data_IF_552431418011
#
_entry.id   IF_552431418011
#
_cell.length_a   1.000
_cell.length_b   1.000
_cell.length_c   1.000
_cell.angle_alpha   90.00
_cell.angle_beta   90.00
_cell.angle_gamma   90.00
#
_symmetry.space_group_name_H-M   'P 1'
#
loop_
_entity.id
_entity.type
_entity.pdbx_description
1 polymer ?
#
# COMPACT_ATOMS: atom_id res chain seq x y z
N UNK A 1 -6.63 1.43 50.00
CA UNK A 1 -5.93 1.69 49.13
C UNK A 1 -4.94 0.31 48.05
N UNK A 2 -5.47 -0.77 48.79
CA UNK A 2 -4.46 -1.83 48.19
C UNK A 2 -5.49 -2.32 46.53
N UNK A 3 -6.80 -2.18 46.48
CA UNK A 3 -7.69 -2.41 45.40
C UNK A 3 -7.07 -1.39 44.31
N UNK A 4 -7.15 -0.07 44.37
CA UNK A 4 -6.71 0.64 43.67
C UNK A 4 -5.71 0.20 42.67
N UNK A 5 -4.46 -0.24 43.60
CA UNK A 5 -2.86 -0.19 42.68
C UNK A 5 -2.92 -1.51 41.61
N UNK A 6 -4.11 -2.78 42.07
CA UNK A 6 -4.69 -3.43 41.90
C UNK A 6 -5.02 -3.54 40.05
N UNK A 7 -5.92 -2.50 40.11
CA UNK A 7 -6.69 -2.15 39.14
C UNK A 7 -5.95 -1.52 38.33
N UNK A 8 -4.82 -0.62 38.75
CA UNK A 8 -4.20 0.07 37.80
C UNK A 8 -3.19 -1.05 36.93
N UNK A 9 -2.47 -1.93 37.85
CA UNK A 9 -1.67 -3.16 37.58
C UNK A 9 -2.58 -3.96 36.51
N UNK A 10 -3.94 -4.15 36.29
CA UNK A 10 -4.45 -4.61 35.20
C UNK A 10 -4.74 -3.94 34.48
N UNK A 11 -4.59 -3.02 34.38
CA UNK A 11 -4.76 -1.93 33.30
C UNK A 11 -4.02 -1.74 32.60
N UNK A 12 -2.83 -1.98 32.99
CA UNK A 12 -1.20 -1.40 32.66
C UNK A 12 -0.94 -3.12 31.87
N UNK A 13 -1.33 -4.15 32.31
CA UNK A 13 -1.08 -5.61 31.77
C UNK A 13 -1.61 -5.45 30.40
N UNK A 14 -3.37 -5.20 30.80
CA UNK A 14 -4.12 -5.06 29.34
C UNK A 14 -4.01 -3.88 28.48
N UNK A 15 -3.10 -2.47 28.53
CA UNK A 15 -2.98 -1.48 27.29
C UNK A 15 -1.59 -2.35 26.77
N UNK A 16 -0.37 -3.17 27.56
CA UNK A 16 0.18 -3.53 26.45
C UNK A 16 0.59 -4.97 26.09
N UNK A 17 -0.10 -5.76 26.71
CA UNK A 17 -0.46 -7.24 26.08
C UNK A 17 -1.87 -7.02 24.98
N UNK A 18 -2.12 -6.62 25.36
CA UNK A 18 -3.86 -6.41 24.40
C UNK A 18 -3.90 -5.39 23.74
N UNK A 19 -3.81 -4.08 23.83
CA UNK A 19 -4.46 -2.95 23.36
C UNK A 19 -3.76 -2.47 22.17
N UNK A 20 -1.68 -2.71 22.78
CA UNK A 20 -0.89 -2.34 21.64
C UNK A 20 -0.27 -3.83 20.79
N UNK A 21 -0.77 -5.11 20.67
CA UNK A 21 -1.03 -6.08 19.94
C UNK A 21 -1.73 -5.90 19.17
N UNK A 22 -3.03 -5.92 19.53
CA UNK A 22 -4.25 -5.33 18.76
C UNK A 22 -4.12 -4.64 17.71
N UNK A 23 -3.05 -3.20 18.08
CA UNK A 23 -2.80 -2.24 16.79
C UNK A 23 -2.27 -2.54 16.15
N UNK A 24 -1.00 -3.17 16.45
CA UNK A 24 0.17 -3.99 15.54
C UNK A 24 -0.41 -5.07 14.88
N UNK A 25 -1.58 -5.66 15.44
CA UNK A 25 -1.82 -6.78 14.06
C UNK A 25 -2.52 -6.09 13.15
N UNK A 26 -3.28 -4.80 13.77
CA UNK A 26 -4.27 -3.64 12.51
C UNK A 26 -3.47 -3.22 11.61
N UNK A 27 -2.01 -3.03 11.79
CA UNK A 27 -1.44 -2.00 11.44
C UNK A 27 -0.91 -3.14 10.16
N UNK A 28 -0.38 -4.30 10.56
CA UNK A 28 -0.03 -5.44 9.44
C UNK A 28 -0.83 -5.94 8.67
N UNK A 29 -2.06 -6.29 9.14
CA UNK A 29 -3.28 -6.54 7.95
C UNK A 29 -3.21 -5.32 6.87
N UNK A 30 -3.19 -3.83 7.44
CA UNK A 30 -3.25 -3.02 6.38
C UNK A 30 -2.16 -2.71 5.54
N UNK A 31 -0.83 -3.05 6.10
CA UNK A 31 0.21 -3.44 5.03
C UNK A 31 0.26 -4.46 3.99
N UNK A 32 -0.74 -5.89 4.80
CA UNK A 32 -0.87 -6.74 3.07
C UNK A 32 -1.73 -6.50 2.40
N UNK A 33 -2.91 -5.87 3.10
CA UNK A 33 -4.09 -5.26 1.97
C UNK A 33 -3.69 -4.14 1.05
N UNK A 34 -2.61 -3.37 1.56
CA UNK A 34 -1.79 -2.32 0.39
C UNK A 34 -0.73 -3.01 -0.25
N UNK A 35 -0.17 -3.86 0.11
CA UNK A 35 1.01 -4.57 -0.78
C UNK A 35 -0.23 -5.40 -1.55
N UNK A 36 -0.92 -5.83 -1.99
CA UNK A 36 -1.95 -6.75 -2.23
C UNK A 36 -3.00 -5.87 -3.40
N UNK A 37 -3.07 -4.05 -2.99
CA UNK A 37 -3.39 -3.49 -3.89
C UNK A 37 -2.18 -2.67 -4.64
N UNK A 38 -1.22 -2.69 -4.19
CA UNK A 38 0.04 -2.52 -4.95
C UNK A 38 0.23 -3.42 -6.49
N UNK A 39 0.07 -4.55 -6.14
CA UNK A 39 0.33 -5.48 -7.42
C UNK A 39 -0.82 -5.19 -8.49
N UNK A 40 -1.87 -5.24 -8.05
CA UNK A 40 -2.92 -5.18 -8.40
C UNK A 40 -3.08 -3.53 -9.74
N UNK A 41 -2.66 -2.82 -9.04
CA UNK A 41 -2.42 -1.45 -9.76
C UNK A 41 -1.25 -1.96 -10.80
N UNK A 42 0.08 -2.82 -10.64
CA UNK A 42 1.08 -2.89 -11.53
C UNK A 42 0.24 -3.95 -12.67
N UNK A 43 -0.91 -4.94 -11.85
CA UNK A 43 -1.45 -5.88 -12.93
C UNK A 43 -2.31 -4.95 -13.85
N UNK A 44 -2.91 -4.03 -13.68
CA UNK A 44 -3.24 -2.90 -14.26
C UNK A 44 -2.61 -2.27 -15.66
N UNK A 45 -1.55 -1.64 -14.93
CA UNK A 45 -0.74 -1.01 -16.33
C UNK A 45 -0.27 -1.94 -17.11
N UNK A 46 0.31 -3.34 -16.52
CA UNK A 46 0.14 -4.27 -17.51
C UNK A 46 -0.40 -4.15 -18.58
N UNK A 47 -1.91 -4.48 -18.16
CA UNK A 47 -2.76 -5.02 -19.41
C UNK A 47 -3.15 -3.78 -20.20
N UNK A 48 -3.09 -2.55 -19.76
CA UNK A 48 -3.13 -1.07 -20.49
C UNK A 48 -1.85 -1.71 -21.62
N UNK A 49 -1.31 -1.12 -20.97
CA UNK A 49 0.46 -1.29 -22.27
C UNK A 49 0.23 -2.18 -23.11
N UNK A 50 -0.30 -3.61 -22.50
CA UNK A 50 -0.51 -5.07 -23.62
C UNK A 50 -1.79 -4.36 -24.88
N UNK A 51 -2.99 -3.82 -24.10
CA UNK A 51 -3.75 -3.45 -25.09
C UNK A 51 -3.65 -2.04 -26.14
N UNK A 52 -2.32 -1.55 -25.65
CA UNK A 52 -1.67 -0.46 -26.32
C UNK A 52 -1.01 -1.00 -27.69
N UNK A 53 0.06 -1.88 -27.07
CA UNK A 53 0.48 -2.81 -28.48
C UNK A 53 -0.02 -3.63 -29.35
N UNK A 54 -1.23 -3.93 -28.74
CA UNK A 54 -2.28 -5.24 -29.72
C UNK A 54 -2.94 -3.78 -30.72
N UNK A 55 -3.33 -2.66 -30.43
CA UNK A 55 -3.72 -1.82 -30.99
C UNK A 55 -2.70 -0.94 -32.18
N UNK A 56 -1.45 -1.04 -31.51
CA UNK A 56 -0.65 -0.40 -32.75
C UNK A 56 -0.38 -1.68 -33.71
N UNK A 57 -1.00 -2.79 -34.05
CA UNK A 57 -0.31 -3.67 -34.44
C UNK A 57 0.91 -4.40 -34.50
N UNK A 58 1.50 -4.07 -33.19
CA UNK A 58 3.06 -4.62 -33.17
C UNK A 58 3.43 -5.85 -32.36
N UNK A 59 4.10 -6.38 -32.87
CA UNK A 59 4.71 -7.58 -32.41
C UNK A 59 5.17 -7.23 -30.62
N UNK A 60 4.49 -7.99 -30.09
CA UNK A 60 4.57 -7.68 -28.53
C UNK A 60 6.07 -8.68 -28.06
N UNK A 61 7.12 -7.99 -28.07
CA UNK A 61 8.42 -8.45 -27.12
C UNK A 61 8.62 -8.05 -25.72
N UNK A 62 8.88 -9.36 -25.18
CA UNK A 62 9.31 -8.93 -23.60
C UNK A 62 10.22 -9.55 -23.07
N UNK A 63 10.87 -9.65 -22.10
CA UNK A 63 12.03 -9.99 -21.29
C UNK A 63 11.24 -10.55 -20.04
N UNK A 64 11.25 -11.95 -20.12
CA UNK A 64 10.74 -12.79 -18.85
C UNK A 64 11.87 -13.47 -18.04
N UNK A 65 12.29 -13.34 -16.86
CA UNK A 65 12.72 -13.87 -15.91
C UNK A 65 12.60 -15.54 -16.09
N UNK A 66 13.35 -16.45 -16.03
CA UNK A 66 13.61 -18.14 -15.66
C UNK A 66 14.13 -18.24 -14.22
N UNK A 67 14.57 -17.51 -13.23
CA UNK A 67 15.31 -17.50 -12.36
C UNK A 67 16.28 -16.77 -12.16
N UNK A 68 17.18 -16.76 -10.98
CA UNK A 68 18.95 -16.03 -10.67
C UNK A 68 19.15 -14.99 -11.44
N UNK A 69 18.24 -14.27 -11.69
CA UNK A 69 18.04 -12.70 -12.55
C UNK A 69 18.55 -13.71 -14.26
N UNK A 70 17.93 -14.74 -14.38
CA UNK A 70 18.12 -15.15 -16.11
C UNK A 70 17.01 -14.79 -16.55
N UNK A 71 17.69 -13.65 -17.90
CA UNK A 71 16.06 -13.15 -18.57
C UNK A 71 16.45 -13.95 -20.08
N UNK A 72 14.98 -14.09 -20.39
CA UNK A 72 15.12 -14.56 -21.97
C UNK A 72 14.24 -13.59 -22.56
N UNK A 73 14.10 -12.93 -24.15
CA UNK A 73 13.46 -12.68 -25.10
C UNK A 73 12.57 -13.25 -25.64
N UNK A 74 11.11 -13.09 -24.95
CA UNK A 74 10.15 -14.18 -25.62
C UNK A 74 9.33 -12.82 -26.61
N UNK A 75 8.56 -13.25 -27.47
CA UNK A 75 7.92 -13.19 -28.31
C UNK A 75 6.28 -13.46 -28.22
N UNK A 76 5.71 -12.43 -27.90
CA UNK A 76 3.99 -13.18 -27.28
C UNK A 76 3.39 -13.52 -28.97
N UNK A 77 2.87 -14.47 -29.28
CA UNK A 77 1.89 -14.82 -30.62
C UNK A 77 0.55 -13.86 -30.69
N UNK A 78 0.07 -14.01 -29.70
CA UNK A 78 -1.64 -13.60 -30.00
C UNK A 78 -1.19 -12.67 -28.37
N UNK A 79 -1.52 -11.41 -28.56
CA UNK A 79 -1.42 -10.70 -27.19
C UNK A 79 -3.33 -10.66 -26.70
N UNK A 80 -4.38 -11.34 -27.45
CA UNK A 80 -5.42 -10.89 -27.21
C UNK A 80 -5.92 -10.97 -26.21
N UNK A 81 -5.57 -11.71 -25.03
CA UNK A 81 -6.04 -12.62 -24.12
C UNK A 81 -5.20 -12.67 -22.98
N UNK A 82 -5.18 -12.54 -21.70
CA UNK A 82 -4.38 -12.75 -20.69
C UNK A 82 -5.00 -13.60 -19.51
N UNK A 83 -4.50 -14.25 -19.23
CA UNK A 83 -4.61 -15.32 -18.02
C UNK A 83 -3.97 -14.80 -16.64
N UNK A 84 -5.24 -14.92 -15.94
CA UNK A 84 -5.09 -13.73 -14.09
C UNK A 84 -5.42 -14.88 -13.35
N UNK A 85 -4.65 -15.18 -12.68
CA UNK A 85 -4.90 -16.00 -11.13
C UNK A 85 -6.42 -15.06 -10.33
N UNK A 86 -7.05 -16.15 -10.27
CA UNK A 86 -8.57 -15.70 -9.69
C UNK A 86 -8.41 -15.94 -7.92
N UNK A 87 -7.45 -17.52 -7.79
CA UNK A 87 -7.54 -18.35 -6.67
C UNK A 87 -7.50 -19.10 -6.38
N UNK A 88 -6.88 -20.23 -5.30
CA UNK A 88 -6.84 -21.60 -4.84
C UNK A 88 -5.90 -22.31 -6.31
N UNK A 89 -5.33 -21.74 -6.66
CA UNK A 89 -4.62 -21.73 -7.90
C UNK A 89 -4.74 -22.14 -9.28
N UNK A 90 -6.04 -21.73 -9.74
CA UNK A 90 -7.04 -21.63 -10.72
C UNK A 90 -6.68 -20.35 -11.43
N UNK A 91 -6.40 -20.22 -13.12
CA UNK A 91 -6.21 -19.36 -13.93
C UNK A 91 -7.19 -19.46 -14.60
N UNK A 92 -7.97 -18.26 -15.26
CA UNK A 92 -8.46 -17.61 -16.13
C UNK A 92 -8.30 -16.85 -17.45
N UNK A 93 -8.76 -17.32 -18.66
CA UNK A 93 -8.04 -16.45 -19.72
C UNK A 93 -9.28 -15.43 -19.81
N UNK A 94 -8.79 -14.17 -19.82
CA UNK A 94 -9.81 -13.40 -20.09
C UNK A 94 -9.71 -12.54 -21.23
N UNK A 95 -10.59 -11.92 -21.77
CA UNK A 95 -10.08 -10.21 -22.33
C UNK A 95 -9.67 -9.20 -21.90
N UNK A 96 -8.76 -8.28 -22.27
CA UNK A 96 -8.28 -7.06 -21.48
C UNK A 96 -9.47 -5.79 -20.96
N UNK A 97 -11.00 -6.40 -21.62
CA UNK A 97 -11.68 -5.22 -20.60
C UNK A 97 -12.25 -6.00 -19.62
N UNK A 98 -12.57 -7.55 -19.50
CA UNK A 98 -13.22 -8.56 -18.11
C UNK A 98 -11.91 -8.04 -17.33
N UNK A 99 -10.50 -8.57 -17.67
CA UNK A 99 -9.55 -8.28 -16.77
C UNK A 99 -9.40 -6.62 -15.80
N UNK A 100 -9.74 -5.96 -16.89
CA UNK A 100 -9.75 -4.27 -16.04
C UNK A 100 -11.03 -4.43 -15.39
N UNK A 101 -11.83 -4.98 -15.65
CA UNK A 101 -13.50 -5.39 -14.87
C UNK A 101 -12.93 -5.79 -13.37
N UNK A 102 -12.20 -6.96 -13.90
CA UNK A 102 -11.66 -7.38 -13.24
C UNK A 102 -11.21 -6.87 -11.37
N UNK A 103 -9.84 -6.36 -11.94
CA UNK A 103 -9.60 -5.83 -11.14
C UNK A 103 -9.82 -4.78 -10.66
N UNK A 104 -11.09 -3.57 -11.22
CA UNK A 104 -11.45 -2.49 -10.86
C UNK A 104 -12.47 -3.29 -9.40
N UNK A 105 -13.20 -4.06 -9.71
CA UNK A 105 -13.69 -4.79 -8.65
C UNK A 105 -13.03 -5.56 -7.34
N UNK A 106 -11.81 -5.83 -7.51
CA UNK A 106 -11.39 -6.62 -6.85
C UNK A 106 -10.37 -4.99 -5.91
N UNK A 107 -9.94 -4.00 -5.96
CA UNK A 107 -9.85 -2.59 -6.60
C UNK A 107 -11.02 -1.82 -4.96
N UNK A 108 -12.11 -1.88 -5.55
CA UNK A 108 -13.11 -1.66 -4.62
C UNK A 108 -13.55 -2.11 -3.07
N UNK A 109 -13.22 -3.89 -2.96
CA UNK A 109 -13.02 -4.53 -2.13
C UNK A 109 -12.13 -4.39 -0.98
N UNK A 110 -10.88 -4.07 -1.42
CA UNK A 110 -10.04 -4.16 -0.89
C UNK A 110 -9.51 -2.64 -0.31
N UNK A 111 -10.01 -1.43 -0.82
CA UNK A 111 -10.44 0.26 -0.72
C UNK A 111 -11.25 -0.21 0.76
N UNK A 112 -12.68 -0.80 0.60
CA UNK A 112 -13.05 -0.72 1.66
C UNK A 112 -12.63 -1.80 3.16
N UNK A 113 -11.72 -2.79 2.71
CA UNK A 113 -10.81 -3.52 3.74
C UNK A 113 -10.25 -2.53 4.56
N UNK A 114 -9.41 -1.91 4.20
CA UNK A 114 -8.84 -0.59 3.91
C UNK A 114 -9.21 0.48 4.83
N UNK A 115 -10.58 0.70 4.48
CA UNK A 115 -10.88 1.72 5.21
C UNK A 115 -11.58 1.23 6.58
N UNK A 116 -12.31 0.00 6.72
CA UNK A 116 -12.47 -0.87 7.61
C UNK A 116 -11.24 -0.92 9.23
N UNK A 117 -10.31 -1.20 8.45
CA UNK A 117 -9.34 -1.23 9.37
C UNK A 117 -8.11 -0.08 9.44
N UNK A 118 -8.53 1.13 8.83
CA UNK A 118 -7.87 2.31 9.60
C UNK A 118 -8.99 2.59 10.46
N UNK A 119 -10.35 2.83 10.20
CA UNK A 119 -11.32 2.77 11.53
C UNK A 119 -10.80 2.01 12.64
N UNK A 120 -10.88 0.99 12.80
CA UNK A 120 -10.82 -0.11 14.00
C UNK A 120 -9.45 0.17 14.65
N UNK A 121 -8.02 1.16 13.70
CA UNK A 121 -6.93 0.96 14.51
C UNK A 121 -7.16 2.30 14.70
N UNK A 122 -7.93 3.43 14.06
CA UNK A 122 -8.27 4.55 15.01
C UNK A 122 -8.75 4.82 16.13
N UNK A 123 -9.86 3.47 16.18
CA UNK A 123 -10.50 3.45 17.44
C UNK A 123 -9.60 2.35 18.95
N UNK A 124 -8.76 1.59 18.79
CA UNK A 124 -7.75 0.94 19.46
C UNK A 124 -7.23 2.35 19.86
N UNK A 125 -6.37 2.67 18.77
CA UNK A 125 -5.47 4.58 19.17
C UNK A 125 -5.95 4.77 20.26
N UNK A 126 -7.36 5.56 20.12
CA UNK A 126 -8.49 6.51 20.95
C UNK A 126 -8.67 5.84 22.39
N UNK A 127 -8.91 4.63 22.45
CA UNK A 127 -8.88 3.65 23.25
C UNK A 127 -7.45 3.58 24.63
N UNK A 128 -6.28 3.41 24.04
CA UNK A 128 -5.02 3.76 24.55
C UNK A 128 -5.03 5.29 24.52
N UNK A 129 -5.25 6.25 23.84
CA UNK A 129 -4.67 7.63 24.14
C UNK A 129 -6.14 8.09 25.66
N UNK A 130 -7.12 7.23 25.50
CA UNK A 130 -8.27 7.96 26.89
C UNK A 130 -7.61 7.20 28.00
N UNK A 131 -6.63 5.91 28.33
CA UNK A 131 -6.41 5.46 29.31
C UNK A 131 -5.30 6.10 29.47
N UNK A 132 -3.98 6.29 28.67
CA UNK A 132 -3.18 7.34 29.17
C UNK A 132 -3.44 8.75 29.66
N UNK A 133 -4.50 9.47 29.24
CA UNK A 133 -5.00 11.29 29.52
C UNK A 133 -5.05 11.16 30.93
N UNK A 134 -5.99 9.20 31.52
CA UNK A 134 -6.01 9.23 32.90
C UNK A 134 -5.12 9.57 33.40
N UNK A 135 -4.11 9.40 33.20
CA UNK A 135 -2.87 9.01 34.13
C UNK A 135 -1.85 10.17 34.29
N UNK A 136 -2.17 11.08 33.89
CA UNK A 136 -0.98 12.41 33.55
C UNK A 136 0.32 11.99 33.53
N UNK A 137 1.27 10.98 33.56
CA UNK A 137 2.54 10.58 33.46
C UNK A 137 2.87 10.85 32.19
N UNK A 138 3.74 12.19 32.13
CA UNK A 138 4.58 12.58 30.85
C UNK A 138 5.34 11.56 30.22
N UNK A 139 6.01 10.67 30.78
CA UNK A 139 7.08 9.56 30.34
C UNK A 139 6.55 8.41 29.48
N UNK A 140 5.62 7.59 29.94
CA UNK A 140 4.91 6.95 28.54
C UNK A 140 4.32 7.65 27.45
N UNK A 141 3.77 8.58 27.70
CA UNK A 141 2.84 9.67 26.69
C UNK A 141 3.75 9.74 25.61
N UNK A 142 5.27 9.59 25.50
CA UNK A 142 6.11 10.09 24.83
C UNK A 142 6.40 8.84 23.81
N UNK A 143 6.89 7.35 24.55
CA UNK A 143 7.20 5.92 23.65
C UNK A 143 6.05 6.07 22.78
N UNK A 144 4.61 6.10 23.08
CA UNK A 144 3.67 5.68 22.59
C UNK A 144 3.31 6.93 21.50
N UNK A 145 3.22 8.09 21.37
CA UNK A 145 3.34 8.95 20.60
C UNK A 145 3.87 8.84 19.28
N UNK A 146 4.84 7.99 19.31
CA UNK A 146 6.54 7.93 18.38
C UNK A 146 5.52 6.61 17.69
N UNK A 147 5.03 6.18 18.30
CA UNK A 147 4.13 4.74 17.42
C UNK A 147 3.09 5.20 16.47
N UNK A 148 2.48 6.39 17.37
CA UNK A 148 0.97 6.48 16.83
C UNK A 148 1.14 7.90 16.08
N UNK A 149 2.40 8.25 15.44
CA UNK A 149 2.49 9.40 14.51
C UNK A 149 3.06 8.39 13.32
N UNK A 150 3.40 7.26 12.91
CA UNK A 150 2.97 7.67 11.06
C UNK A 150 1.91 7.53 10.29
N UNK A 151 1.75 8.66 9.87
CA UNK A 151 1.08 8.73 8.94
C UNK A 151 0.81 7.89 8.13
N UNK A 152 -0.50 7.59 8.07
CA UNK A 152 -1.30 6.96 6.53
C UNK A 152 -0.94 7.40 5.51
N UNK A 153 0.24 7.54 4.96
CA UNK A 153 0.90 7.78 3.74
C UNK A 153 0.84 7.00 2.69
N UNK A 154 0.35 5.30 3.10
CA UNK A 154 0.50 4.09 1.68
C UNK A 154 -0.90 4.86 1.32
N UNK A 155 -1.72 5.24 1.44
CA UNK A 155 -2.87 5.68 0.29
C UNK A 155 -2.27 6.71 -0.74
N UNK A 156 -1.79 8.29 -0.13
CA UNK A 156 -1.96 9.17 -1.00
C UNK A 156 -1.12 9.53 -1.57
N UNK A 157 0.39 8.59 -1.68
CA UNK A 157 1.53 8.07 -2.18
C UNK A 157 1.33 7.26 -3.86
N UNK A 158 0.39 6.11 -3.73
CA UNK A 158 0.09 5.94 -4.83
C UNK A 158 -0.55 6.75 -5.67
N UNK A 159 -2.04 7.12 -5.24
CA UNK A 159 -2.90 7.77 -6.08
C UNK A 159 -2.07 9.24 -6.74
N UNK A 160 -0.86 9.96 -6.21
CA UNK A 160 -0.47 11.23 -7.04
C UNK A 160 0.39 11.33 -7.81
N UNK A 161 0.49 9.69 -7.91
CA UNK A 161 1.54 9.23 -9.25
C UNK A 161 0.91 9.33 -10.53
N UNK A 162 -0.61 8.91 -10.23
CA UNK A 162 -1.58 8.55 -11.99
C UNK A 162 -2.08 9.86 -12.43
N UNK A 163 -2.11 11.16 -11.02
CA UNK A 163 -3.03 12.43 -11.54
C UNK A 163 -2.27 13.74 -11.83
N UNK A 164 -0.92 13.25 -11.66
CA UNK A 164 0.20 14.74 -11.97
C UNK A 164 1.32 14.42 -12.73
N UNK A 165 1.21 12.93 -14.02
CA UNK A 165 2.51 13.05 -14.86
C UNK A 165 1.90 12.54 -16.06
N UNK A 166 1.23 13.66 -16.61
CA UNK A 166 1.01 12.79 -18.70
C UNK A 166 2.12 14.11 -19.08
N UNK A 167 2.86 14.80 -18.43
CA UNK A 167 3.94 15.67 -19.19
C UNK A 167 5.49 15.95 -19.41
N UNK A 168 6.03 15.12 -18.74
CA UNK A 168 7.37 14.85 -18.25
C UNK A 168 7.77 13.24 -17.89
N UNK A 169 8.34 13.11 -19.36
CA UNK A 169 9.13 11.57 -19.55
C UNK A 169 10.13 10.92 -18.68
N UNK A 170 10.08 10.36 -17.39
CA UNK A 170 11.18 10.03 -16.40
C UNK A 170 11.10 8.90 -15.75
N UNK A 171 11.87 7.80 -15.73
CA UNK A 171 11.78 6.64 -14.97
C UNK A 171 11.97 6.80 -13.72
N UNK A 172 10.62 6.16 -13.43
CA UNK A 172 10.52 6.82 -11.48
C UNK A 172 10.94 6.05 -11.08
N UNK A 173 11.43 4.63 -10.94
CA UNK A 173 12.16 3.70 -10.44
C UNK A 173 12.99 3.67 -9.50
N UNK A 174 13.62 5.46 -9.31
CA UNK A 174 14.65 5.68 -8.38
C UNK A 174 13.62 6.57 -7.31
N UNK A 175 12.52 6.81 -7.30
CA UNK A 175 11.46 7.56 -6.00
C UNK A 175 11.26 7.24 -5.05
N UNK A 176 10.83 5.76 -5.26
CA UNK A 176 10.22 5.31 -4.65
C UNK A 176 10.53 4.73 -2.50
N UNK A 177 12.02 4.88 -2.88
CA UNK A 177 12.77 4.63 -2.13
C UNK A 177 13.29 5.36 -0.89
N UNK A 178 13.46 6.91 -1.17
CA UNK A 178 13.22 8.11 -0.60
C UNK A 178 12.56 8.44 0.52
N UNK A 179 12.98 8.66 1.95
CA UNK A 179 12.51 9.46 2.67
C UNK A 179 11.90 10.96 2.24
N UNK A 180 10.49 11.14 3.15
CA UNK A 180 9.61 12.60 2.76
C UNK A 180 10.63 14.16 2.24
N UNK A 181 11.69 13.92 3.25
CA UNK A 181 12.32 14.83 3.34
C UNK A 181 13.39 15.35 2.13
N UNK A 182 13.50 14.59 1.11
CA UNK A 182 14.45 13.44 0.32
C UNK A 182 13.65 14.67 -0.84
N UNK A 183 12.30 14.14 -1.29
CA UNK A 183 11.61 14.41 -1.85
C UNK A 183 11.29 16.32 -2.18
N UNK A 184 10.93 17.15 -1.22
CA UNK A 184 10.76 18.11 -1.25
C UNK A 184 11.84 18.77 -1.62
N UNK A 185 13.13 18.53 -1.26
CA UNK A 185 14.69 19.49 -1.77
C UNK A 185 14.65 19.23 -3.12
N UNK A 186 14.14 17.95 -3.62
CA UNK A 186 14.35 17.74 -5.30
C UNK A 186 13.29 18.15 -5.91
N UNK A 187 11.95 18.52 -5.51
CA UNK A 187 10.86 19.15 -6.38
C UNK A 187 11.23 20.74 -5.76
N UNK A 188 12.07 21.27 -4.92
CA UNK A 188 11.90 22.71 -4.99
C UNK A 188 12.86 23.05 -5.86
N UNK A 189 14.30 22.70 -5.95
CA UNK A 189 15.52 22.59 -6.70
C UNK A 189 15.30 22.40 -8.04
N UNK A 190 13.95 21.86 -8.67
CA UNK A 190 13.38 21.59 -10.25
C UNK A 190 12.47 22.87 -10.12
N UNK A 191 11.80 23.24 -9.08
CA UNK A 191 10.75 24.40 -8.89
C UNK A 191 11.81 25.48 -9.33
N UNK A 192 12.68 26.02 -9.01
CA UNK A 192 13.75 27.03 -8.93
C UNK A 192 14.83 26.89 -10.41
N UNK A 193 14.44 25.82 -11.20
CA UNK A 193 14.67 25.76 -12.61
C UNK A 193 14.08 26.47 -13.87
N UNK A 194 12.90 26.77 -13.24
CA UNK A 194 11.57 26.30 -14.28
C UNK A 194 10.97 28.07 -14.10
N UNK A 195 11.56 29.03 -13.39
CA UNK A 195 11.06 30.09 -13.19
C UNK A 195 12.84 30.79 -13.38
#
# INVERSE_FOLDING_TARGET
>A
MADVRAKVLQYETFLNEVLKEDLRRCLEEREKVCSKLSELLQLRTIIERIQEVQKNEETFRTQVDLGCNFYVQAVVPDPSKVCVQVGLGFFVELTHEEALWFVGRREVVLEQDLKRLSEDSANIKAHIQMTLQVRGNARQKLSITLFLDLPSLCICKYRLVHTLVPSIGWNIWHLCILPSHIILSFLAQKLSIML
#
